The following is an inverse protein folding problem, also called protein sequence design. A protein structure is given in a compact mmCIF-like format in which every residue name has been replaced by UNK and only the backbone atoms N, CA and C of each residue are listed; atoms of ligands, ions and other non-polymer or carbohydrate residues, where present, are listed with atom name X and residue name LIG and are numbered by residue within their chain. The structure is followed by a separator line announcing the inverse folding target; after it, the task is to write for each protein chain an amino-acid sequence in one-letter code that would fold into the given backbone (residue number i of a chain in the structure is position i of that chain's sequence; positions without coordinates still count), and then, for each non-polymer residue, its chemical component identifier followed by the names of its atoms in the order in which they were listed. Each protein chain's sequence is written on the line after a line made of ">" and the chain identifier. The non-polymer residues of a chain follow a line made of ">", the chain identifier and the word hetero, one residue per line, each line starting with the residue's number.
data_IF_381478169903
#
_entry.id   IF_381478169903
#
_cell.length_a   1.000
_cell.length_b   1.000
_cell.length_c   1.000
_cell.angle_alpha   90.00
_cell.angle_beta   90.00
_cell.angle_gamma   90.00
#
_symmetry.space_group_name_H-M   'P 1'
#
loop_
_entity.id
_entity.type
_entity.pdbx_description
1 polymer ?
#
# COMPACT_ATOMS: atom_id res chain seq x y z
N UNK A 1 -17.83 17.10 32.43
CA UNK A 1 -18.12 17.33 31.27
C UNK A 1 -17.40 16.00 30.65
N UNK A 2 -18.63 14.80 30.92
CA UNK A 2 -18.20 14.30 30.03
C UNK A 2 -17.16 14.19 28.38
N UNK A 3 -16.64 13.35 28.41
CA UNK A 3 -16.36 13.39 26.42
C UNK A 3 -17.41 12.90 25.85
N UNK A 4 -17.51 13.16 24.17
CA UNK A 4 -18.65 12.84 23.42
C UNK A 4 -17.67 11.67 23.19
N UNK A 5 -18.27 10.27 22.99
CA UNK A 5 -18.14 9.29 22.39
C UNK A 5 -18.03 9.50 20.93
N UNK A 6 -16.96 9.24 20.27
CA UNK A 6 -16.65 9.60 18.52
C UNK A 6 -17.51 7.81 17.88
N UNK A 7 -18.46 8.49 16.63
CA UNK A 7 -19.43 8.17 15.96
C UNK A 7 -18.54 6.94 15.49
N UNK A 8 -18.87 5.58 14.69
CA UNK A 8 -17.74 5.09 13.69
C UNK A 8 -17.72 5.85 12.87
N UNK A 9 -18.40 6.66 12.18
CA UNK A 9 -18.03 7.22 10.62
C UNK A 9 -17.18 8.18 10.86
N UNK A 10 -17.61 9.18 12.37
CA UNK A 10 -16.16 9.82 12.89
C UNK A 10 -14.95 9.21 12.73
N UNK A 11 -14.84 8.19 13.45
CA UNK A 11 -13.80 7.83 13.41
C UNK A 11 -12.84 7.44 12.16
N UNK A 12 -13.65 6.69 11.14
CA UNK A 12 -13.43 6.55 9.65
C UNK A 12 -13.18 7.88 9.01
N UNK A 13 -13.63 8.72 9.20
CA UNK A 13 -13.63 9.86 8.67
C UNK A 13 -12.07 10.56 8.95
N UNK A 14 -11.64 10.52 10.23
CA UNK A 14 -10.44 10.89 11.09
C UNK A 14 -9.30 10.06 10.67
N UNK A 15 -9.37 8.64 10.13
CA UNK A 15 -8.54 7.95 9.84
C UNK A 15 -8.17 8.28 8.30
N UNK A 16 -9.22 8.44 7.45
CA UNK A 16 -8.78 8.98 6.24
C UNK A 16 -8.15 10.70 6.37
N UNK A 17 -8.58 10.88 7.11
CA UNK A 17 -8.11 12.04 6.81
C UNK A 17 -6.36 12.31 7.37
N UNK A 18 -6.18 11.28 8.30
CA UNK A 18 -4.92 10.92 8.81
C UNK A 18 -3.88 10.53 8.06
N UNK A 19 -4.64 9.73 7.17
CA UNK A 19 -4.07 8.90 6.23
C UNK A 19 -3.50 9.68 4.92
N UNK A 20 -4.36 10.56 4.66
CA UNK A 20 -4.28 11.67 3.67
C UNK A 20 -3.09 12.67 3.86
N UNK A 21 -2.51 12.64 5.38
CA UNK A 21 -1.32 13.18 5.62
C UNK A 21 0.41 12.24 5.55
N UNK A 22 -0.14 11.24 5.44
CA UNK A 22 1.06 10.62 5.21
C UNK A 22 1.71 9.89 4.66
N UNK A 23 0.23 9.23 3.42
CA UNK A 23 0.14 8.80 2.19
C UNK A 23 0.05 9.60 1.05
N UNK A 24 0.51 9.86 0.13
CA UNK A 24 0.67 10.61 -1.14
C UNK A 24 -1.05 10.12 -1.71
N UNK A 25 -1.58 11.05 -2.66
CA UNK A 25 -3.24 10.45 -2.76
C UNK A 25 -3.28 9.64 -3.50
N UNK A 26 -1.89 9.51 -4.92
CA UNK A 26 -2.10 9.05 -5.62
C UNK A 26 -1.69 7.37 -5.87
N UNK A 27 -1.25 7.47 -4.50
CA UNK A 27 -1.23 5.72 -3.70
C UNK A 27 -2.62 5.62 -2.81
N UNK A 28 -2.97 6.41 -2.31
CA UNK A 28 -3.97 5.91 -1.77
C UNK A 28 -5.11 6.11 -2.50
N UNK A 29 -5.22 6.58 -3.44
CA UNK A 29 -6.16 5.86 -5.19
C UNK A 29 -6.28 4.63 -5.24
N UNK A 30 -5.47 3.88 -5.11
CA UNK A 30 -5.13 2.13 -5.58
C UNK A 30 -4.98 1.35 -4.37
N UNK A 31 -4.29 1.89 -3.36
CA UNK A 31 -3.59 0.96 -1.90
C UNK A 31 -4.44 1.32 -0.77
N UNK A 32 -4.79 0.82 0.06
CA UNK A 32 -5.24 0.89 1.30
C UNK A 32 -3.95 0.29 2.36
N UNK A 33 -4.15 0.99 3.71
CA UNK A 33 -3.08 1.13 4.25
C UNK A 33 -3.52 -0.21 5.07
N UNK A 34 -2.36 -1.42 5.68
CA UNK A 34 -2.67 -2.58 5.74
C UNK A 34 -2.39 -2.90 7.36
N UNK A 35 -1.19 -2.31 7.47
CA UNK A 35 0.20 -2.17 8.49
C UNK A 35 1.02 -0.93 8.51
N UNK A 36 1.09 -0.63 9.65
CA UNK A 36 1.62 0.35 10.04
C UNK A 36 2.92 0.11 11.14
N UNK A 37 4.38 -0.22 11.11
CA UNK A 37 5.20 -0.15 11.73
C UNK A 37 6.33 0.99 12.34
N UNK A 38 6.41 0.99 13.08
CA UNK A 38 7.70 2.28 13.56
C UNK A 38 8.93 1.50 14.13
N UNK A 39 10.17 1.85 13.79
CA UNK A 39 11.34 1.38 13.80
C UNK A 39 12.07 2.80 14.21
N UNK A 40 13.43 2.62 14.78
CA UNK A 40 14.24 3.39 15.77
C UNK A 40 14.34 4.65 14.68
N UNK A 41 14.91 4.23 13.30
CA UNK A 41 15.19 5.17 12.16
C UNK A 41 14.18 5.76 11.28
N UNK A 42 13.23 4.84 11.43
CA UNK A 42 11.83 5.21 10.15
C UNK A 42 10.27 4.57 10.66
N UNK A 43 9.52 4.77 10.07
CA UNK A 43 8.24 4.39 9.67
C UNK A 43 8.20 3.39 8.66
N UNK A 44 7.49 2.52 8.61
CA UNK A 44 7.32 1.65 7.19
C UNK A 44 5.97 1.73 7.75
N UNK A 45 4.88 1.77 6.45
CA UNK A 45 3.35 2.11 5.91
C UNK A 45 3.67 0.42 5.17
N UNK A 46 2.50 -0.90 5.34
CA UNK A 46 2.23 -1.38 4.85
C UNK A 46 1.47 -1.80 4.04
N UNK A 47 1.19 -1.26 2.49
CA UNK A 47 0.29 -1.49 1.71
C UNK A 47 -0.52 -2.34 0.72
N UNK A 48 -1.72 -2.50 0.89
CA UNK A 48 -2.47 -3.47 -0.22
C UNK A 48 -3.21 -2.91 -1.73
N UNK A 49 -2.95 -3.60 -2.31
CA UNK A 49 -3.72 -2.93 -3.40
C UNK A 49 -5.02 -3.57 -3.36
N UNK A 50 -6.23 -1.91 -3.73
CA UNK A 50 -7.51 -2.67 -3.60
C UNK A 50 -7.96 -3.35 -4.39
N UNK A 51 -9.72 -4.35 -4.15
CA UNK A 51 -10.19 -4.71 -5.06
C UNK A 51 -10.65 -3.88 -5.84
N UNK A 52 -10.56 -4.65 -6.93
CA UNK A 52 -11.35 -3.76 -8.49
C UNK A 52 -10.19 -3.30 -9.77
N UNK A 53 -9.33 -3.17 -9.77
CA UNK A 53 -8.47 -3.13 -10.46
C UNK A 53 -7.83 -4.48 -10.94
N UNK A 54 -8.17 -4.80 -12.29
CA UNK A 54 -8.01 -5.83 -12.91
C UNK A 54 -6.99 -5.30 -14.01
N UNK A 55 -6.16 -6.57 -13.81
CA UNK A 55 -4.49 -6.05 -14.87
C UNK A 55 -5.40 -6.25 -16.44
N UNK A 56 -5.38 -5.43 -17.51
CA UNK A 56 -5.74 -5.01 -18.51
C UNK A 56 -5.82 -6.41 -19.29
N UNK A 57 -4.96 -7.07 -19.36
CA UNK A 57 -4.29 -8.67 -20.05
C UNK A 57 -5.38 -9.94 -19.55
N UNK A 58 -6.65 -9.49 -18.57
CA UNK A 58 -7.33 -10.02 -17.81
C UNK A 58 -8.50 -9.79 -18.31
N UNK A 59 -8.86 -8.63 -18.32
CA UNK A 59 -10.29 -7.48 -18.11
C UNK A 59 -11.52 -8.48 -18.97
N UNK A 60 -10.79 -9.40 -20.34
CA UNK A 60 -12.00 -9.75 -20.80
C UNK A 60 -12.38 -11.37 -20.29
N UNK A 61 -11.41 -11.58 -19.71
CA UNK A 61 -11.64 -13.19 -18.97
C UNK A 61 -12.85 -12.88 -17.56
N UNK A 62 -13.61 -14.01 -17.24
CA UNK A 62 -14.72 -14.42 -15.98
C UNK A 62 -14.05 -15.30 -14.82
N UNK A 63 -12.86 -15.87 -15.13
CA UNK A 63 -12.63 -17.05 -14.66
C UNK A 63 -11.35 -16.57 -13.69
N UNK A 64 -11.36 -15.20 -13.38
CA UNK A 64 -10.02 -14.35 -12.66
C UNK A 64 -9.79 -15.10 -11.20
N UNK A 65 -9.37 -15.71 -10.73
CA UNK A 65 -8.87 -15.28 -9.26
C UNK A 65 -7.70 -15.15 -9.13
N UNK A 66 -7.83 -14.36 -7.62
CA UNK A 66 -6.51 -13.57 -6.77
C UNK A 66 -6.01 -15.04 -6.68
N UNK A 67 -4.26 -14.53 -6.34
CA UNK A 67 -3.66 -15.60 -6.50
C UNK A 67 -2.52 -15.24 -5.32
N UNK A 68 -2.47 -14.42 -4.69
CA UNK A 68 -1.49 -14.17 -3.56
C UNK A 68 -1.47 -12.56 -4.25
N UNK A 69 0.05 -12.45 -3.31
CA UNK A 69 0.61 -10.80 -3.62
C UNK A 69 1.68 -10.83 -4.36
N UNK A 70 2.53 -10.03 -5.28
CA UNK A 70 3.78 -9.73 -6.24
C UNK A 70 4.59 -9.28 -5.11
N UNK A 71 5.88 -9.69 -4.91
CA UNK A 71 6.89 -9.11 -4.04
C UNK A 71 6.43 -7.88 -3.99
N UNK A 72 6.84 -6.96 -2.87
CA UNK A 72 6.34 -5.57 -2.31
C UNK A 72 7.43 -4.70 -3.44
N UNK A 73 6.79 -3.48 -3.16
CA UNK A 73 7.34 -2.34 -4.36
C UNK A 73 8.10 -1.28 -3.06
N UNK A 74 8.85 -0.94 -2.63
CA UNK A 74 9.85 -0.43 -1.28
C UNK A 74 9.50 1.29 -2.59
N UNK A 75 9.12 2.36 -1.39
CA UNK A 75 9.11 3.63 -1.99
C UNK A 75 9.32 4.81 -0.97
N UNK A 76 10.32 5.70 -1.08
CA UNK A 76 10.25 6.65 0.26
C UNK A 76 9.69 7.63 0.38
N UNK A 77 8.52 7.86 1.07
CA UNK A 77 7.93 9.05 0.84
C UNK A 77 8.37 10.15 2.27
N UNK A 78 7.47 10.70 2.70
CA UNK A 78 7.61 12.35 3.28
C UNK A 78 8.17 11.70 4.57
N UNK A 79 8.98 12.72 5.47
CA UNK A 79 9.30 12.90 6.83
C UNK A 79 8.23 12.78 8.13
N UNK A 80 8.07 12.30 8.97
CA UNK A 80 7.40 12.14 10.02
C UNK A 80 7.96 12.62 11.38
N UNK A 81 7.96 13.28 12.16
CA UNK A 81 8.40 13.21 13.45
C UNK A 81 9.97 13.03 12.94
N UNK A 82 10.58 13.94 12.34
CA UNK A 82 12.22 13.48 12.02
C UNK A 82 12.55 12.10 11.31
N UNK A 83 11.57 11.46 10.94
CA UNK A 83 12.31 9.98 10.55
C UNK A 83 11.08 9.86 9.15
N UNK A 84 11.87 9.02 8.18
CA UNK A 84 11.29 8.99 7.25
C UNK A 84 10.38 7.78 6.99
N UNK A 85 9.24 8.12 6.11
CA UNK A 85 7.99 6.94 6.03
C UNK A 85 8.18 6.11 4.73
N UNK A 86 8.31 5.12 5.29
CA UNK A 86 9.09 4.08 3.72
C UNK A 86 7.52 3.18 3.22
N UNK A 87 6.73 3.39 2.31
CA UNK A 87 5.45 2.93 2.00
C UNK A 87 5.69 1.80 0.93
N UNK A 88 5.46 0.27 1.83
CA UNK A 88 5.36 -0.71 1.11
C UNK A 88 4.75 -1.49 -0.02
N UNK A 89 4.71 -1.60 -0.92
CA UNK A 89 3.16 -1.63 -1.70
C UNK A 89 3.23 -3.01 -2.14
N UNK A 90 2.14 -3.78 -1.81
CA UNK A 90 1.93 -5.19 -2.15
C UNK A 90 0.88 -5.21 -3.30
N UNK A 91 1.14 -5.58 -4.56
CA UNK A 91 0.12 -5.66 -5.88
C UNK A 91 -0.46 -6.56 -5.44
N UNK A 92 -1.45 -6.75 -6.44
CA UNK A 92 -2.57 -8.32 -6.17
C UNK A 92 -2.06 -9.17 -7.40
N UNK A 93 -1.97 -10.42 -7.57
CA UNK A 93 -1.39 -11.48 -8.13
C UNK A 93 -2.68 -12.04 -9.01
N UNK A 94 -2.86 -11.50 -10.15
CA UNK A 94 -3.79 -12.92 -10.42
C UNK A 94 -3.77 -13.19 -11.48
N UNK A 95 -4.60 -14.69 -11.84
CA UNK A 95 -4.48 -15.82 -12.95
C UNK A 95 -5.78 -16.21 -13.18
N UNK A 96 -5.84 -16.93 -14.17
CA UNK A 96 -6.82 -17.36 -14.47
C UNK A 96 -7.36 -18.74 -13.83
N UNK A 97 -8.23 -19.26 -13.89
CA UNK A 97 -8.48 -20.33 -12.77
C UNK A 97 -7.48 -21.81 -13.19
N UNK A 98 -7.43 -21.69 -14.39
CA UNK A 98 -6.74 -23.05 -15.17
C UNK A 98 -5.92 -22.73 -15.75
N UNK A 99 -4.74 -21.39 -15.19
CA UNK A 99 -3.71 -21.21 -15.99
C UNK A 99 -2.61 -20.91 -14.96
N UNK A 100 -1.74 -21.07 -15.05
CA UNK A 100 -0.07 -20.35 -14.32
C UNK A 100 0.63 -19.10 -14.69
N UNK A 101 0.22 -18.90 -15.74
CA UNK A 101 0.60 -17.96 -16.00
C UNK A 101 -0.42 -16.33 -14.57
N UNK A 102 0.67 -15.64 -14.34
CA UNK A 102 0.45 -14.38 -13.46
C UNK A 102 0.36 -12.93 -13.83
N UNK A 103 -0.37 -12.36 -13.51
CA UNK A 103 -0.67 -10.59 -13.86
C UNK A 103 -0.73 -10.27 -12.72
N UNK A 104 -0.39 -9.00 -12.98
CA UNK A 104 -0.34 -8.00 -12.29
C UNK A 104 -0.59 -6.29 -12.74
N UNK A 105 -0.89 -5.39 -12.16
CA UNK A 105 -1.20 -3.96 -12.08
C UNK A 105 0.13 -3.46 -12.29
N UNK A 106 0.72 -2.16 -13.09
CA UNK A 106 1.93 -1.49 -12.64
C UNK A 106 1.62 -0.44 -12.44
N UNK A 107 2.09 0.57 -11.40
CA UNK A 107 2.22 1.62 -11.23
C UNK A 107 3.09 2.53 -11.13
N UNK A 108 2.82 3.51 -11.41
CA UNK A 108 4.21 4.79 -11.04
C UNK A 108 4.35 5.28 -9.72
N UNK A 109 5.21 4.94 -8.84
CA UNK A 109 5.25 5.08 -7.67
C UNK A 109 6.71 6.19 -7.30
N UNK A 110 7.00 6.29 -8.82
CA UNK A 110 8.50 7.85 -8.35
C UNK A 110 7.64 9.14 -8.87
N UNK A 111 6.42 9.33 -8.95
CA UNK A 111 5.49 10.63 -9.10
C UNK A 111 5.40 10.98 -7.94
N UNK A 112 5.68 12.25 -7.68
CA UNK A 112 5.78 13.62 -7.21
C UNK A 112 5.45 13.16 -5.63
N UNK A 113 6.75 13.38 -4.69
CA UNK A 113 6.84 13.29 -3.48
C UNK A 113 6.94 11.44 -2.68
N UNK A 114 6.88 10.29 -3.96
CA UNK A 114 7.59 9.27 -4.10
C UNK A 114 8.97 9.01 -4.80
N UNK A 115 9.37 8.18 -4.01
CA UNK A 115 10.46 7.65 -4.98
C UNK A 115 10.85 6.56 -4.32
N UNK A 116 11.48 5.53 -5.41
CA UNK A 116 11.74 4.36 -5.41
C UNK A 116 12.77 3.79 -4.67
N UNK A 117 12.88 3.04 -3.80
CA UNK A 117 13.78 2.30 -2.56
C UNK A 117 14.45 0.68 -2.65
N UNK A 118 15.31 0.33 -3.65
CA UNK A 118 15.19 -0.81 -4.16
C UNK A 118 15.69 -1.62 -2.90
N UNK A 119 16.32 -1.09 -2.16
CA UNK A 119 17.42 -1.72 -1.04
C UNK A 119 16.70 -1.55 0.16
N UNK A 120 15.47 -1.24 0.23
CA UNK A 120 14.78 -1.06 1.54
C UNK A 120 14.19 -2.31 1.78
N UNK A 121 14.04 -3.61 1.05
CA UNK A 121 13.68 -5.03 1.43
C UNK A 121 14.95 -5.20 2.46
N UNK A 122 16.20 -5.10 2.37
CA UNK A 122 17.17 -5.51 3.03
C UNK A 122 17.33 -4.81 4.30
N UNK A 123 17.11 -3.88 4.05
CA UNK A 123 17.12 -3.16 5.77
C UNK A 123 16.17 -3.58 6.73
N UNK A 124 15.20 -4.11 6.00
CA UNK A 124 13.81 -4.36 6.82
C UNK A 124 14.30 -5.99 7.78
N UNK A 125 14.84 -6.61 6.28
CA UNK A 125 15.33 -8.24 6.80
C UNK A 125 16.25 -8.13 8.27
N UNK A 126 17.28 -7.00 8.04
CA UNK A 126 18.42 -7.01 9.22
C UNK A 126 17.73 -6.65 10.50
N UNK A 127 16.56 -5.55 10.55
CA UNK A 127 16.20 -5.34 11.50
C UNK A 127 15.14 -6.14 12.61
N UNK A 128 14.54 -7.38 11.92
CA UNK A 128 13.45 -8.43 11.80
C UNK A 128 14.36 -9.43 12.56
#
# INVERSE_FOLDING_TARGET
>A
MGRKKLSRQSIDSLFSTVSSMLVPEHILEYFEIWDAHEYKERWVIEMREKEGFIPEGLSCFSDIVLDGYCNPIDALSHSFVCKPIYLRLYRRRYKRSNSDEHFSNEYDVTLKGVRMVPELGIFLKEED
#
